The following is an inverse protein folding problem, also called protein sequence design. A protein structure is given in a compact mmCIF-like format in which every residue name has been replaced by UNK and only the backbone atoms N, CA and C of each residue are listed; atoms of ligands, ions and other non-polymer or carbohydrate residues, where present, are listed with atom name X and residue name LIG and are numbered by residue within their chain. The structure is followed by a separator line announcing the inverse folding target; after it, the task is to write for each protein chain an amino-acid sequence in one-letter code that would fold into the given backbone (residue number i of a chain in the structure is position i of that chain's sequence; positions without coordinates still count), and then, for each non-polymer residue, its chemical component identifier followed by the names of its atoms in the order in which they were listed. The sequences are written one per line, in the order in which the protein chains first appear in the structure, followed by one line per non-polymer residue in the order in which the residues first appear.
data_IF_476643621729
#
_entry.id   IF_476643621729
#
_cell.length_a   1.000
_cell.length_b   1.000
_cell.length_c   1.000
_cell.angle_alpha   90.00
_cell.angle_beta   90.00
_cell.angle_gamma   90.00
#
_symmetry.space_group_name_H-M   'P 1'
#
loop_
_entity.id
_entity.type
_entity.pdbx_description
1 polymer ?
#
# COMPACT_ATOMS: atom_id res chain seq x y z
N UNK A 1 -31.84 -2.35 5.43
CA UNK A 1 -31.01 -3.30 5.10
C UNK A 1 -31.46 -4.67 4.23
N UNK A 2 -31.10 -4.69 3.29
CA UNK A 2 -31.38 -6.45 2.74
C UNK A 2 -30.16 -7.64 3.38
N UNK A 3 -31.07 -8.58 3.34
CA UNK A 3 -30.06 -10.03 3.41
C UNK A 3 -28.68 -9.60 2.93
N UNK A 4 -27.48 -9.90 3.40
CA UNK A 4 -26.37 -9.83 2.96
C UNK A 4 -26.01 -11.31 3.47
N UNK A 5 -25.48 -11.93 2.24
CA UNK A 5 -24.68 -13.42 2.16
C UNK A 5 -23.38 -13.00 2.78
N UNK A 6 -23.24 -13.58 3.48
CA UNK A 6 -22.13 -13.86 4.09
C UNK A 6 -21.47 -14.94 3.82
N UNK A 7 -19.90 -15.13 3.53
CA UNK A 7 -19.26 -15.91 2.98
C UNK A 7 -18.45 -15.73 4.23
N UNK A 8 -18.17 -16.86 4.98
CA UNK A 8 -16.88 -17.56 5.75
C UNK A 8 -16.21 -17.81 4.73
N UNK A 9 -14.70 -16.65 5.08
CA UNK A 9 -13.73 -16.74 4.18
C UNK A 9 -13.04 -17.31 4.95
N UNK A 10 -11.85 -18.46 4.77
CA UNK A 10 -10.80 -19.17 5.34
C UNK A 10 -9.45 -18.23 4.98
N UNK A 11 -9.20 -17.43 4.20
CA UNK A 11 -8.24 -17.13 3.16
C UNK A 11 -7.40 -16.22 4.26
N UNK A 12 -8.00 -15.16 5.32
CA UNK A 12 -6.89 -14.67 6.17
C UNK A 12 -6.80 -15.20 7.43
N UNK A 13 -5.44 -15.30 7.64
CA UNK A 13 -5.37 -15.42 9.10
C UNK A 13 -5.04 -14.44 10.24
N UNK A 14 -5.11 -14.38 11.30
CA UNK A 14 -5.11 -13.60 12.93
C UNK A 14 -4.10 -12.17 12.11
N UNK A 15 -2.70 -12.53 11.56
CA UNK A 15 -2.22 -11.65 10.74
C UNK A 15 -2.51 -10.95 10.23
N UNK A 16 -3.27 -11.18 9.11
CA UNK A 16 -3.89 -10.39 8.41
C UNK A 16 -4.86 -9.65 8.39
N UNK A 17 -5.53 -9.75 9.66
CA UNK A 17 -6.66 -8.66 10.56
C UNK A 17 -6.18 -7.70 11.51
N UNK A 18 -5.09 -8.49 12.04
CA UNK A 18 -4.55 -7.44 12.27
C UNK A 18 -3.82 -6.04 11.98
N UNK A 19 -3.50 -6.71 10.68
CA UNK A 19 -2.82 -5.67 9.32
C UNK A 19 -4.09 -5.01 9.10
N UNK A 20 -5.09 -5.68 8.68
CA UNK A 20 -6.41 -4.62 8.52
C UNK A 20 -6.61 -3.63 9.36
N UNK A 21 -6.48 -3.97 10.66
CA UNK A 21 -7.11 -2.59 11.75
C UNK A 21 -5.62 -1.79 11.35
N UNK A 22 -4.60 -2.08 11.36
CA UNK A 22 -3.81 -0.72 10.85
C UNK A 22 -3.25 -0.10 9.69
N UNK A 23 -4.22 -0.72 8.64
CA UNK A 23 -4.45 0.13 7.39
C UNK A 23 -5.88 0.96 7.55
N UNK A 24 -6.63 0.25 8.26
CA UNK A 24 -8.17 1.21 8.55
C UNK A 24 -7.78 2.22 9.00
N UNK A 25 -7.22 2.19 10.31
CA UNK A 25 -6.44 3.26 11.14
C UNK A 25 -5.82 4.32 10.80
N UNK A 26 -4.58 3.99 9.99
CA UNK A 26 -3.81 4.41 9.08
C UNK A 26 -5.16 5.59 8.16
N UNK A 27 -5.71 4.65 7.31
CA UNK A 27 -6.86 5.44 6.32
C UNK A 27 -7.35 6.32 6.67
N UNK A 28 -8.22 6.12 8.27
CA UNK A 28 -8.68 6.89 9.47
C UNK A 28 -8.27 8.06 9.92
N UNK A 29 -7.14 8.01 9.65
CA UNK A 29 -6.40 9.35 10.45
C UNK A 29 -5.59 10.13 8.98
N UNK A 30 -5.02 9.53 8.04
CA UNK A 30 -3.95 10.04 7.14
C UNK A 30 -4.91 10.27 5.58
N UNK A 31 -5.95 9.77 5.62
CA UNK A 31 -6.68 10.26 4.22
C UNK A 31 -8.27 10.11 4.19
N UNK A 32 -8.65 9.88 4.91
CA UNK A 32 -10.43 10.36 5.01
C UNK A 32 -10.70 11.86 5.35
N UNK A 33 -9.73 12.18 6.38
CA UNK A 33 -9.98 13.73 6.53
C UNK A 33 -9.78 14.84 5.17
N UNK A 34 -8.74 14.42 4.36
CA UNK A 34 -8.61 15.01 3.22
C UNK A 34 -9.32 14.65 2.28
N UNK A 35 -9.34 13.27 2.17
CA UNK A 35 -9.94 12.78 0.38
C UNK A 35 -10.26 13.97 -0.68
N UNK A 36 -11.67 14.47 0.22
CA UNK A 36 -12.42 15.11 -0.21
C UNK A 36 -11.60 16.51 -0.86
N UNK A 37 -11.06 17.15 -0.35
CA UNK A 37 -10.30 18.20 -0.97
C UNK A 37 -9.04 17.72 -1.77
N UNK A 38 -8.46 16.21 -1.67
CA UNK A 38 -8.03 15.83 -2.79
C UNK A 38 -8.33 15.64 -4.02
N UNK A 39 -9.39 15.31 -4.24
CA UNK A 39 -10.58 15.28 -5.04
C UNK A 39 -11.09 16.43 -5.76
N UNK A 40 -11.19 17.72 -5.17
CA UNK A 40 -11.24 18.87 -6.01
C UNK A 40 -9.96 19.40 -6.19
N UNK A 41 -9.04 19.00 -5.48
CA UNK A 41 -7.28 19.72 -6.71
C UNK A 41 -6.67 18.84 -7.48
N UNK A 42 -7.31 17.53 -7.64
CA UNK A 42 -6.77 16.46 -8.38
C UNK A 42 -5.53 16.04 -7.98
N UNK A 43 -5.35 16.07 -7.33
CA UNK A 43 -3.93 15.66 -6.25
C UNK A 43 -3.84 15.31 -4.91
N UNK A 44 -3.24 13.90 -4.83
CA UNK A 44 -3.06 13.40 -3.26
C UNK A 44 -1.58 13.90 -2.78
N UNK A 45 -2.15 14.34 -1.44
CA UNK A 45 -0.70 14.72 -0.76
C UNK A 45 0.45 13.85 -0.80
N UNK A 46 1.75 14.24 -1.33
CA UNK A 46 3.02 13.10 -0.82
C UNK A 46 3.22 13.06 0.48
N UNK A 47 2.41 14.06 1.40
CA UNK A 47 2.81 13.06 2.82
C UNK A 47 2.30 11.45 3.13
N UNK A 48 0.64 11.61 2.73
CA UNK A 48 0.01 10.40 2.61
C UNK A 48 1.30 9.23 2.14
N UNK A 49 2.00 9.72 1.36
CA UNK A 49 2.85 8.24 0.65
C UNK A 49 3.62 8.33 1.59
N UNK A 50 4.73 9.23 2.41
CA UNK A 50 5.54 8.93 3.03
C UNK A 50 5.41 8.57 4.04
N UNK A 51 4.40 8.81 4.72
CA UNK A 51 3.27 8.05 5.99
C UNK A 51 3.15 6.35 5.80
N UNK A 52 2.72 6.43 4.76
CA UNK A 52 2.31 4.82 4.41
C UNK A 52 3.71 4.28 4.00
N UNK A 53 4.79 4.79 3.59
CA UNK A 53 6.19 4.54 3.47
C UNK A 53 6.53 3.84 4.51
N UNK A 54 6.61 4.99 5.85
CA UNK A 54 7.07 4.85 7.16
C UNK A 54 6.36 3.65 7.50
N UNK A 55 4.97 3.50 7.62
CA UNK A 55 4.46 2.53 8.43
C UNK A 55 4.27 1.18 7.75
N UNK A 56 4.68 1.02 6.59
CA UNK A 56 4.89 -0.30 5.72
C UNK A 56 3.77 -0.79 4.74
N UNK A 57 3.18 0.08 4.48
CA UNK A 57 2.53 -0.29 3.25
C UNK A 57 2.72 0.10 2.01
N UNK A 58 4.01 0.71 2.04
CA UNK A 58 4.44 0.47 0.60
C UNK A 58 5.55 -0.39 0.52
N UNK A 59 5.78 -0.63 -0.52
CA UNK A 59 6.74 -2.20 -0.83
C UNK A 59 6.72 -3.14 0.03
N UNK A 60 5.50 -3.77 0.46
CA UNK A 60 5.50 -4.98 1.01
C UNK A 60 6.16 -6.37 0.76
N UNK A 61 5.71 -6.49 -0.65
CA UNK A 61 6.65 -7.53 -1.62
C UNK A 61 8.08 -7.43 -1.80
N UNK A 62 8.68 -6.12 -1.75
CA UNK A 62 10.10 -6.15 -2.44
C UNK A 62 10.58 -6.13 -1.02
N UNK A 63 12.11 -7.35 -2.10
CA UNK A 63 12.84 -8.36 -0.64
C UNK A 63 13.49 -6.57 -0.04
N UNK A 64 13.63 -7.20 1.21
CA UNK A 64 14.19 -6.54 2.06
C UNK A 64 16.01 -5.99 1.64
N UNK A 65 16.76 -6.77 0.57
CA UNK A 65 17.92 -5.96 -0.66
C UNK A 65 17.61 -4.83 -0.98
N UNK A 66 16.80 -4.77 -1.03
CA UNK A 66 16.21 -3.55 -2.08
C UNK A 66 15.19 -2.62 -1.10
N UNK A 67 15.24 -2.56 0.32
CA UNK A 67 14.53 -1.93 1.24
C UNK A 67 13.42 -1.78 1.12
N UNK A 68 12.64 -3.29 0.87
CA UNK A 68 11.17 -3.11 1.10
C UNK A 68 11.49 -4.47 2.26
N UNK A 69 9.94 -4.90 2.60
CA UNK A 69 9.39 -5.84 3.51
C UNK A 69 9.18 -6.74 3.59
N UNK A 70 9.73 -7.34 2.28
CA UNK A 70 10.57 -8.86 2.36
C UNK A 70 8.92 -10.05 2.42
N UNK A 71 7.74 -9.08 2.38
CA UNK A 71 6.61 -10.03 2.58
C UNK A 71 6.27 -10.40 1.07
N UNK A 72 5.95 -11.60 0.69
CA UNK A 72 5.22 -11.95 -0.57
C UNK A 72 3.88 -12.32 -0.49
N UNK A 73 3.18 -12.32 0.19
CA UNK A 73 1.98 -12.73 0.28
C UNK A 73 0.70 -11.66 0.18
N UNK A 74 0.77 -12.09 -1.21
CA UNK A 74 -0.53 -11.05 -1.80
C UNK A 74 -1.27 -10.86 -0.90
N UNK A 75 -1.75 -11.57 0.34
CA UNK A 75 -2.95 -11.69 1.36
C UNK A 75 -3.01 -10.03 1.20
N UNK A 76 -2.17 -9.57 2.22
CA UNK A 76 -1.43 -8.45 2.47
C UNK A 76 -2.07 -7.12 2.14
N UNK A 77 -2.03 -7.33 0.18
CA UNK A 77 -2.45 -6.63 -0.59
C UNK A 77 -3.64 -6.46 -0.89
N UNK A 78 -4.51 -7.58 -1.03
CA UNK A 78 -6.51 -7.65 -0.90
C UNK A 78 -6.83 -7.03 0.25
N UNK A 79 -6.34 -7.34 1.67
CA UNK A 79 -6.28 -6.42 2.56
C UNK A 79 -6.59 -4.80 2.35
N UNK A 80 -5.79 -4.68 1.60
CA UNK A 80 -5.30 -2.73 1.68
C UNK A 80 -6.07 -2.96 0.52
N UNK A 81 -6.56 -3.33 -0.63
CA UNK A 81 -7.33 -3.18 -1.68
C UNK A 81 -8.86 -3.16 -1.18
N UNK A 82 -9.41 -4.07 -0.24
CA UNK A 82 -10.52 -3.89 0.82
C UNK A 82 -11.34 -2.72 1.68
N UNK A 83 -10.14 -2.67 1.70
CA UNK A 83 -10.03 -1.45 2.95
C UNK A 83 -9.92 0.06 2.25
N UNK A 84 -9.47 0.20 1.36
CA UNK A 84 -9.28 1.68 0.27
C UNK A 84 -10.42 1.61 -0.75
N UNK A 85 -11.34 0.32 -1.29
CA UNK A 85 -12.38 0.40 -1.68
C UNK A 85 -13.55 0.88 -0.69
N UNK A 86 -13.49 0.16 0.44
CA UNK A 86 -14.93 0.15 1.58
C UNK A 86 -14.88 1.43 1.54
N UNK A 87 -13.64 2.41 2.26
CA UNK A 87 -13.83 3.76 2.77
C UNK A 87 -14.12 4.41 1.09
N UNK A 88 -13.82 4.38 -0.18
CA UNK A 88 -14.65 4.60 -1.53
C UNK A 88 -13.23 5.68 -1.63
N UNK A 89 -11.88 5.65 -1.33
CA UNK A 89 -10.46 6.34 -1.26
C UNK A 89 -10.10 5.97 -2.68
N UNK A 90 -11.06 6.16 -3.72
CA UNK A 90 -10.20 5.56 -5.42
C UNK A 90 -9.10 6.53 -5.70
N UNK A 91 -9.17 7.67 -5.29
CA UNK A 91 -7.60 8.56 -5.72
C UNK A 91 -6.38 8.27 -5.38
N UNK A 92 -6.39 7.43 -4.00
CA UNK A 92 -5.11 6.99 -3.47
C UNK A 92 -4.33 6.76 -4.01
N UNK A 93 -4.36 5.41 -5.06
CA UNK A 93 -3.23 4.81 -6.44
C UNK A 93 -2.35 3.78 -5.47
N UNK A 94 -2.21 3.75 -4.14
CA UNK A 94 -1.45 2.57 -3.40
C UNK A 94 -1.26 0.87 -4.48
N UNK A 95 -2.86 1.02 -4.52
CA UNK A 95 -3.19 -0.44 -5.18
C UNK A 95 -2.34 -0.72 -6.54
N UNK A 96 -1.61 0.59 -7.19
CA UNK A 96 -1.60 0.66 -8.74
C UNK A 96 -0.22 0.42 -8.53
N UNK A 97 0.61 0.95 -7.11
CA UNK A 97 1.78 0.98 -6.88
C UNK A 97 2.32 -0.59 -6.42
N UNK A 98 1.47 -0.90 -5.42
CA UNK A 98 1.82 -2.40 -4.78
C UNK A 98 1.55 -3.54 -5.80
N UNK A 99 0.42 -3.15 -6.17
CA UNK A 99 -0.26 -4.76 -6.98
C UNK A 99 0.38 -4.60 -8.49
N UNK A 100 0.51 -3.33 -9.45
CA UNK A 100 1.00 -3.59 -10.33
C UNK A 100 2.41 -3.22 -10.61
N UNK A 101 2.77 -2.04 -10.39
CA UNK A 101 4.19 -1.35 -10.53
C UNK A 101 5.47 -2.01 -10.42
N UNK A 102 5.54 -2.51 -9.01
CA UNK A 102 6.32 -3.49 -8.18
C UNK A 102 6.49 -4.54 -8.61
N UNK A 103 5.29 -5.10 -8.90
CA UNK A 103 5.84 -6.89 -9.62
C UNK A 103 6.61 -6.71 -10.86
N UNK A 104 5.74 -5.59 -11.74
CA UNK A 104 6.60 -5.51 -12.73
C UNK A 104 8.30 -5.46 -12.73
N UNK A 105 8.48 -4.53 -11.87
CA UNK A 105 10.15 -4.46 -11.88
C UNK A 105 10.67 -5.53 -10.69
N UNK A 106 10.14 -5.84 -9.68
CA UNK A 106 10.87 -7.48 -9.66
C UNK A 106 10.96 -8.35 -10.42
N UNK A 107 10.40 -8.54 -11.55
CA UNK A 107 9.89 -9.92 -12.45
C UNK A 107 10.99 -9.64 -13.60
N UNK A 108 10.58 -8.30 -14.20
CA UNK A 108 10.99 -8.08 -15.42
C UNK A 108 12.55 -6.98 -16.03
N UNK A 109 12.82 -6.24 -14.57
CA UNK A 109 13.81 -5.10 -14.43
C UNK A 109 15.10 -6.51 -14.12
N UNK A 110 16.55 -5.51 -14.44
CA UNK A 110 17.78 -6.01 -14.45
C UNK A 110 18.00 -5.70 -13.34
N UNK A 111 18.98 -6.92 -12.42
CA UNK A 111 19.54 -6.57 -10.64
C UNK A 111 19.56 -4.71 -10.55
N UNK A 112 20.48 -4.04 -11.59
CA UNK A 112 20.72 -2.73 -11.33
C UNK A 112 19.45 -1.92 -11.34
N UNK A 113 18.51 -2.29 -12.63
CA UNK A 113 17.07 -1.60 -12.39
C UNK A 113 16.41 -1.83 -11.24
N UNK A 114 16.06 -2.90 -10.61
CA UNK A 114 15.78 -3.36 -9.37
C UNK A 114 16.06 -2.62 -8.35
N UNK A 115 17.61 -2.15 -8.16
CA UNK A 115 18.60 -1.58 -7.20
C UNK A 115 17.73 -0.25 -7.36
N UNK A 116 17.68 0.39 -8.08
CA UNK A 116 17.51 1.87 -8.26
C UNK A 116 15.68 1.76 -7.92
N UNK A 117 14.94 1.50 -9.12
CA UNK A 117 13.99 1.73 -8.90
C UNK A 117 13.31 0.93 -7.63
N UNK A 118 13.06 -0.49 -6.93
CA UNK A 118 12.55 -0.75 -5.86
C UNK A 118 13.12 0.04 -4.95
N UNK A 119 14.11 0.50 -4.65
CA UNK A 119 14.74 2.07 -3.53
C UNK A 119 13.61 3.02 -3.80
N UNK A 120 13.48 3.13 -4.84
CA UNK A 120 13.05 4.76 -5.04
C UNK A 120 11.56 4.44 -4.53
N UNK A 121 10.89 3.39 -4.85
CA UNK A 121 9.77 3.03 -4.34
C UNK A 121 9.16 2.72 -3.46
N UNK A 122 10.18 2.04 -2.45
CA UNK A 122 9.86 1.47 -0.79
C UNK A 122 9.91 2.66 0.19
N UNK A 123 9.61 2.01 1.16
CA UNK A 123 9.51 2.75 2.00
C UNK A 123 10.73 3.96 2.32
N UNK A 124 9.85 5.09 2.90
CA UNK A 124 10.71 6.32 2.92
C UNK A 124 11.51 5.95 4.09
N UNK A 125 11.65 5.20 4.99
CA UNK A 125 12.89 4.93 6.16
C UNK A 125 13.92 5.09 5.39
N UNK A 126 14.13 4.20 4.46
CA UNK A 126 15.88 4.04 4.01
C UNK A 126 15.75 4.78 3.09
N UNK A 127 15.15 6.16 2.32
CA UNK A 127 15.40 6.84 1.70
C UNK A 127 16.58 7.78 2.14
N UNK A 128 17.65 7.81 0.76
CA UNK A 128 18.09 8.92 0.65
C UNK A 128 17.93 10.15 1.52
N UNK A 129 18.61 11.20 1.69
CA UNK A 129 18.15 12.56 1.96
C UNK A 129 18.12 12.83 0.59
N UNK A 130 16.55 13.50 0.21
CA UNK A 130 16.29 14.28 -0.70
C UNK A 130 17.44 15.27 -1.51
N UNK A 131 17.22 15.03 -2.50
CA UNK A 131 18.16 16.33 -3.15
C UNK A 131 17.31 17.74 -3.88
#
# INVERSE_FOLDING_TARGET
MGNVIKYDRTLFEPEHELFRESFRGFLDKHVAPFHDEWEKNKIVDRNVWIEAGKQGFLGMAVPEEYGGGGNGDFRYNVVMGEETVAGRYSGLGFMLHNDVVLPYLLRLATEEQKQRGCRASAPARSSPPSR
#
